data_IF_709636988378
#
_entry.id   IF_709636988378
#
_cell.length_a   1.000
_cell.length_b   1.000
_cell.length_c   1.000
_cell.angle_alpha   90.00
_cell.angle_beta   90.00
_cell.angle_gamma   90.00
#
_symmetry.space_group_name_H-M   'P 1'
#
loop_
_entity.id
_entity.type
_entity.pdbx_description
1 polymer ?
#
# COMPACT_ATOMS: atom_id res chain seq x y z
N UNK A 1 -2.52 6.08 -28.83
CA UNK A 1 -3.15 4.97 -27.47
C UNK A 1 -2.42 5.70 -26.41
N UNK A 2 -3.26 6.18 -24.60
CA UNK A 2 -2.41 6.68 -23.87
C UNK A 2 -1.36 5.74 -23.07
N UNK A 3 -0.35 5.83 -22.16
CA UNK A 3 -0.07 4.99 -21.34
C UNK A 3 -0.80 4.60 -20.57
N UNK A 4 -1.34 3.10 -20.15
CA UNK A 4 -1.63 2.44 -19.45
C UNK A 4 -1.13 2.67 -17.23
N UNK A 5 -1.89 2.77 -16.89
CA UNK A 5 -1.95 2.98 -15.38
C UNK A 5 -1.86 1.99 -14.88
N UNK A 6 -1.03 1.93 -13.71
CA UNK A 6 -0.88 0.77 -13.34
C UNK A 6 -1.40 0.90 -11.27
N UNK A 7 -1.73 0.42 -10.75
CA UNK A 7 -1.84 0.47 -9.34
C UNK A 7 -2.23 -0.75 -8.57
N UNK A 8 -1.52 -0.84 -7.39
CA UNK A 8 -1.69 -1.96 -6.37
C UNK A 8 -2.19 -1.61 -4.97
N UNK A 9 -3.02 -2.62 -4.38
CA UNK A 9 -3.66 -2.28 -3.26
C UNK A 9 -2.25 -3.18 -1.91
N UNK A 10 -2.11 -1.48 -1.28
CA UNK A 10 -1.46 -1.73 0.14
C UNK A 10 -1.48 -2.74 0.70
N UNK A 11 -2.97 -3.34 1.16
CA UNK A 11 -2.90 -4.72 1.76
C UNK A 11 -2.33 -5.70 1.30
N UNK A 12 -1.91 -5.93 0.16
CA UNK A 12 -0.76 -6.88 -0.42
C UNK A 12 0.24 -7.03 0.10
N UNK A 13 0.73 -6.18 1.23
CA UNK A 13 1.78 -6.29 1.80
C UNK A 13 1.59 -6.34 3.42
N UNK A 14 0.33 -6.76 3.71
CA UNK A 14 0.04 -6.54 5.45
C UNK A 14 -0.50 -8.18 5.75
N UNK A 15 -0.81 -8.70 4.96
CA UNK A 15 -1.38 -10.30 4.30
C UNK A 15 -1.07 -11.07 4.06
N UNK A 16 -1.14 -12.35 4.09
CA UNK A 16 -0.99 -13.23 4.15
C UNK A 16 1.07 -13.76 4.00
N UNK A 17 2.01 -13.57 3.13
CA UNK A 17 3.22 -13.56 3.53
C UNK A 17 4.07 -12.60 4.66
N UNK A 18 3.44 -11.71 4.64
CA UNK A 18 3.69 -9.99 5.24
C UNK A 18 2.75 -10.34 6.70
N UNK A 19 2.27 -11.14 7.43
CA UNK A 19 1.45 -11.57 8.54
C UNK A 19 2.03 -10.87 9.41
N UNK A 20 3.24 -12.00 10.21
CA UNK A 20 3.91 -11.89 10.60
C UNK A 20 4.85 -10.30 11.14
N UNK A 21 5.31 -10.09 9.78
CA UNK A 21 6.38 -8.94 8.95
C UNK A 21 6.03 -8.08 8.14
N UNK A 22 4.61 -7.20 8.50
CA UNK A 22 3.94 -6.40 7.62
C UNK A 22 4.91 -5.26 7.08
N UNK A 23 4.96 -5.09 5.92
CA UNK A 23 5.99 -3.59 5.37
C UNK A 23 5.60 -2.40 5.51
N UNK A 24 5.99 -1.40 5.58
CA UNK A 24 5.39 0.17 6.51
C UNK A 24 5.24 0.83 5.39
N UNK A 25 3.76 1.45 5.15
CA UNK A 25 3.28 2.06 3.81
C UNK A 25 4.17 2.79 3.25
N UNK A 26 5.06 4.06 4.50
CA UNK A 26 6.14 4.48 3.43
C UNK A 26 7.24 3.64 2.21
N UNK A 27 7.03 2.57 2.95
CA UNK A 27 8.62 1.47 2.44
C UNK A 27 7.57 1.25 0.94
N UNK A 28 6.28 0.37 0.91
CA UNK A 28 6.02 0.63 -0.42
C UNK A 28 5.88 1.67 -0.98
N UNK A 29 5.51 2.67 -0.47
CA UNK A 29 5.28 3.99 -1.51
C UNK A 29 6.38 3.99 -2.70
N UNK A 30 7.42 4.01 -1.76
CA UNK A 30 8.70 4.60 -1.94
C UNK A 30 9.11 2.94 -3.04
N UNK A 31 9.04 1.91 -2.96
CA UNK A 31 8.92 0.62 -3.95
C UNK A 31 8.69 0.87 -4.84
N UNK A 32 7.56 1.31 -4.74
CA UNK A 32 6.62 0.95 -6.02
C UNK A 32 6.44 2.26 -7.17
N UNK A 33 6.44 3.42 -6.61
CA UNK A 33 7.37 4.75 -7.40
C UNK A 33 8.69 4.54 -8.09
N UNK A 34 9.28 3.39 -7.59
CA UNK A 34 10.69 3.45 -8.05
C UNK A 34 10.52 2.38 -9.36
N UNK A 35 9.64 1.39 -9.08
CA UNK A 35 8.94 0.79 -9.92
C UNK A 35 8.41 1.33 -11.39
N UNK A 36 7.96 2.47 -11.30
CA UNK A 36 7.16 2.92 -11.83
C UNK A 36 5.28 2.71 -11.96
N UNK A 37 4.92 2.34 -10.80
CA UNK A 37 3.62 2.25 -10.26
C UNK A 37 3.29 3.59 -10.81
N UNK A 38 2.14 3.72 -10.77
CA UNK A 38 1.28 5.06 -11.14
C UNK A 38 0.63 5.50 -9.78
N UNK A 39 0.45 4.46 -8.97
CA UNK A 39 -0.48 4.94 -7.47
C UNK A 39 -0.67 3.17 -7.07
N UNK A 40 -1.24 3.77 -5.31
CA UNK A 40 -1.33 2.91 -4.25
C UNK A 40 -2.70 3.12 -3.99
N UNK A 41 -3.32 1.73 -3.78
CA UNK A 41 -4.87 1.76 -3.50
C UNK A 41 -5.10 1.40 -1.67
N UNK A 42 -4.99 2.38 -0.96
CA UNK A 42 -5.64 2.71 0.22
C UNK A 42 -6.82 1.93 0.92
N UNK A 43 -6.84 0.58 1.56
CA UNK A 43 -7.79 0.64 2.50
C UNK A 43 -7.77 0.98 4.22
N UNK A 44 -8.76 0.60 4.41
CA UNK A 44 -8.79 1.19 6.20
C UNK A 44 -8.42 -0.46 6.54
N UNK A 45 -6.98 -0.94 6.46
CA UNK A 45 -6.50 -1.88 7.23
C UNK A 45 -5.61 -2.12 7.97
N UNK A 46 -5.69 -2.69 9.51
CA UNK A 46 -3.78 -1.98 10.05
C UNK A 46 -3.44 -3.04 9.72
N UNK A 47 -1.91 -2.48 9.41
CA UNK A 47 -1.44 -1.37 10.13
C UNK A 47 -1.25 -0.32 9.43
N UNK A 48 -1.35 -0.28 7.65
CA UNK A 48 -1.21 0.98 7.05
C UNK A 48 -1.82 1.86 7.22
N UNK A 49 -3.54 1.44 7.79
CA UNK A 49 -4.49 2.53 8.41
C UNK A 49 -5.73 1.58 9.40
N UNK A 50 -5.76 2.64 10.41
CA UNK A 50 -6.65 1.70 11.44
C UNK A 50 -7.77 2.90 11.44
N UNK A 51 -9.22 2.62 11.40
CA UNK A 51 -10.05 3.55 12.13
C UNK A 51 -9.80 4.93 13.38
N UNK A 52 -8.77 4.01 14.22
CA UNK A 52 -8.37 4.92 15.00
C UNK A 52 -7.37 6.19 15.04
N UNK A 53 -6.66 5.83 13.57
CA UNK A 53 -5.94 6.63 12.81
C UNK A 53 -6.42 7.62 12.33
N UNK A 54 -7.65 7.66 11.78
CA UNK A 54 -9.18 8.41 11.22
C UNK A 54 -9.76 9.28 12.17
N UNK A 55 -9.46 9.87 13.22
CA UNK A 55 -10.64 9.99 14.46
C UNK A 55 -9.85 11.84 14.70
N UNK A 56 -8.34 11.80 14.01
CA UNK A 56 -7.40 13.24 14.27
C UNK A 56 -7.82 13.56 12.91
#
# INVERSE_FOLDING_TARGET
MGKKKISVGAWAYIWGGYEDEPIPLPTVAKKLQEMNFDGIEMGAFAPHLSLEDAKD
#
